data_IF_810337417310
#
_entry.id   IF_810337417310
#
_cell.length_a   1.000
_cell.length_b   1.000
_cell.length_c   1.000
_cell.angle_alpha   90.00
_cell.angle_beta   90.00
_cell.angle_gamma   90.00
#
_symmetry.space_group_name_H-M   'P 1'
#
loop_
_entity.id
_entity.type
_entity.pdbx_description
1 polymer ?
#
# COMPACT_ATOMS: atom_id res chain seq x y z
N UNK A 1 5.71 -35.26 -15.94
CA UNK A 1 4.14 -35.35 -15.36
C UNK A 1 2.95 -34.64 -16.45
N UNK A 2 1.99 -35.32 -16.63
CA UNK A 2 1.06 -34.68 -17.40
C UNK A 2 0.41 -34.52 -16.64
N UNK A 3 -0.38 -33.51 -16.93
CA UNK A 3 -1.38 -32.90 -15.94
C UNK A 3 -2.65 -32.78 -16.92
N UNK A 4 -3.69 -33.55 -16.03
CA UNK A 4 -5.03 -33.40 -16.61
C UNK A 4 -5.62 -32.11 -17.70
N UNK A 5 -6.15 -32.89 -18.78
CA UNK A 5 -6.28 -31.84 -19.96
C UNK A 5 -7.36 -30.88 -19.34
N UNK A 6 -7.02 -29.00 -19.36
CA UNK A 6 -7.78 -28.27 -18.85
C UNK A 6 -7.24 -27.67 -17.33
N UNK A 7 -6.21 -28.17 -16.64
CA UNK A 7 -5.45 -27.99 -15.14
C UNK A 7 -4.61 -27.32 -16.00
N UNK A 8 -4.25 -26.49 -14.86
CA UNK A 8 -2.73 -25.33 -14.88
C UNK A 8 -2.13 -25.77 -13.74
N UNK A 9 -0.72 -26.08 -13.77
CA UNK A 9 0.59 -26.23 -12.61
C UNK A 9 0.47 -24.79 -12.36
N UNK A 10 0.81 -24.37 -11.29
CA UNK A 10 1.36 -23.04 -10.86
C UNK A 10 2.96 -23.01 -10.06
N UNK A 11 3.71 -21.98 -10.62
CA UNK A 11 5.37 -22.08 -10.46
C UNK A 11 5.10 -21.43 -9.07
N UNK A 12 5.71 -22.13 -7.90
CA UNK A 12 5.85 -21.14 -6.30
C UNK A 12 6.33 -19.94 -7.10
N UNK A 13 8.03 -19.99 -7.66
CA UNK A 13 8.70 -19.44 -7.73
C UNK A 13 8.47 -18.24 -8.46
N UNK A 14 7.31 -18.51 -9.93
CA UNK A 14 6.94 -17.07 -10.74
C UNK A 14 5.42 -16.78 -10.84
N UNK A 15 4.71 -17.94 -10.74
CA UNK A 15 3.28 -18.16 -10.82
C UNK A 15 2.49 -17.02 -9.39
N UNK A 16 3.06 -17.85 -8.80
CA UNK A 16 2.38 -17.13 -6.86
C UNK A 16 2.80 -15.59 -6.81
N UNK A 17 4.20 -15.65 -6.71
CA UNK A 17 4.21 -13.64 -6.70
C UNK A 17 3.40 -13.28 -7.98
N UNK A 18 2.96 -13.14 -8.74
CA UNK A 18 2.88 -12.49 -10.25
C UNK A 18 1.07 -12.77 -9.37
N UNK A 19 0.58 -13.47 -8.70
CA UNK A 19 -0.86 -13.42 -8.07
C UNK A 19 -0.79 -12.73 -6.90
N UNK A 20 0.31 -12.90 -6.49
CA UNK A 20 -0.24 -11.83 -5.22
C UNK A 20 -0.01 -10.46 -5.18
N UNK A 21 0.76 -10.44 -6.59
CA UNK A 21 1.03 -8.74 -6.89
C UNK A 21 -0.12 -8.21 -6.77
N UNK A 22 -0.94 -8.96 -7.89
CA UNK A 22 -2.39 -8.54 -8.67
C UNK A 22 -3.19 -8.49 -7.11
N UNK A 23 -3.02 -9.21 -6.52
CA UNK A 23 -4.21 -9.40 -4.78
C UNK A 23 -3.75 -8.37 -3.97
N UNK A 24 -2.60 -7.91 -3.93
CA UNK A 24 -2.55 -6.81 -3.33
C UNK A 24 -2.38 -5.38 -3.54
N UNK A 25 -2.47 -5.55 -4.63
CA UNK A 25 -2.64 -4.08 -5.80
C UNK A 25 -4.41 -3.76 -5.98
N UNK A 26 -5.02 -4.63 -5.95
CA UNK A 26 -6.71 -5.27 -6.11
C UNK A 26 -6.52 -4.62 -7.76
N UNK A 27 -5.82 -3.54 -8.39
CA UNK A 27 -6.22 -3.35 -9.76
C UNK A 27 -4.92 -2.93 -10.35
N UNK A 28 -4.20 -3.68 -11.45
CA UNK A 28 -2.67 -3.28 -11.74
C UNK A 28 -2.54 -3.20 -13.46
N UNK A 29 -1.76 -2.44 -13.74
CA UNK A 29 -1.34 -2.28 -15.42
C UNK A 29 -0.95 -3.78 -15.78
N UNK A 30 -0.48 -4.12 -17.10
CA UNK A 30 0.07 -4.55 -17.34
C UNK A 30 1.71 -4.17 -17.34
N UNK A 31 2.33 -3.09 -17.30
CA UNK A 31 3.56 -2.37 -17.16
C UNK A 31 3.88 -2.61 -15.70
N UNK A 32 2.79 -2.22 -14.91
CA UNK A 32 3.32 -2.03 -13.24
C UNK A 32 3.34 -2.98 -12.97
N UNK A 33 3.03 -4.35 -13.09
CA UNK A 33 2.89 -5.57 -12.87
C UNK A 33 4.16 -6.87 -13.49
N UNK A 34 4.84 -6.57 -14.90
CA UNK A 34 5.88 -6.21 -15.22
C UNK A 34 6.91 -5.64 -14.23
N UNK A 35 7.05 -4.38 -13.68
CA UNK A 35 7.46 -3.91 -13.27
C UNK A 35 8.10 -4.31 -11.53
N UNK A 36 6.52 -4.29 -10.82
CA UNK A 36 7.17 -5.25 -9.96
C UNK A 36 7.87 -6.12 -9.84
N UNK A 37 7.24 -7.21 -11.08
CA UNK A 37 8.32 -8.85 -11.01
C UNK A 37 9.56 -8.76 -11.20
N UNK A 38 9.66 -7.61 -12.36
CA UNK A 38 11.21 -7.00 -12.25
C UNK A 38 12.21 -6.74 -11.45
N UNK A 39 11.57 -5.51 -10.88
CA UNK A 39 12.43 -5.17 -9.31
C UNK A 39 12.44 -5.93 -8.88
N UNK A 40 11.93 -7.01 -8.41
CA UNK A 40 11.74 -8.34 -7.09
C UNK A 40 12.43 -9.32 -7.98
N UNK A 41 13.12 -9.65 -9.36
CA UNK A 41 14.16 -10.52 -9.97
C UNK A 41 12.96 -11.94 -10.44
N UNK A 42 11.41 -11.34 -10.04
CA UNK A 42 10.40 -12.60 -10.72
C UNK A 42 10.56 -12.65 -12.70
N UNK A 43 10.77 -11.63 -13.01
CA UNK A 43 10.49 -11.52 -14.54
C UNK A 43 11.83 -11.23 -14.70
N UNK A 44 12.69 -11.85 -15.50
CA UNK A 44 13.80 -10.99 -16.95
C UNK A 44 13.25 -10.53 -18.29
N UNK A 45 12.20 -11.64 -18.66
CA UNK A 45 11.78 -11.80 -20.34
C UNK A 45 10.23 -11.54 -20.12
N UNK A 46 10.21 -10.25 -21.23
CA UNK A 46 8.78 -9.86 -21.44
C UNK A 46 7.76 -10.76 -21.98
N UNK A 47 8.58 -11.60 -22.85
CA UNK A 47 7.78 -12.72 -23.48
C UNK A 47 7.34 -13.74 -22.81
N UNK A 48 8.18 -14.20 -21.73
CA UNK A 48 7.73 -15.23 -20.66
C UNK A 48 6.93 -14.62 -19.67
N UNK A 49 6.59 -13.00 -19.43
CA UNK A 49 5.87 -12.83 -18.46
C UNK A 49 4.54 -12.48 -19.47
N UNK A 50 4.41 -12.14 -20.94
CA UNK A 50 3.06 -11.89 -21.20
C UNK A 50 2.64 -13.17 -21.50
N UNK A 51 3.19 -14.61 -21.81
CA UNK A 51 2.69 -16.08 -21.78
C UNK A 51 2.48 -16.38 -20.50
N UNK A 52 2.64 -16.00 -19.62
CA UNK A 52 2.38 -16.40 -17.96
C UNK A 52 1.20 -15.72 -17.70
N UNK A 53 1.26 -14.50 -17.90
CA UNK A 53 -0.02 -13.89 -17.78
C UNK A 53 -1.71 -14.10 -18.72
N UNK A 54 -1.34 -14.25 -19.84
CA UNK A 54 -1.87 -14.95 -21.02
C UNK A 54 -2.45 -16.38 -20.33
N UNK A 55 -1.53 -17.04 -19.36
CA UNK A 55 -1.97 -18.48 -19.25
C UNK A 55 -2.97 -18.48 -17.92
N UNK A 56 -2.70 -16.98 -17.39
CA UNK A 56 -3.57 -16.99 -15.77
C UNK A 56 -4.25 -16.90 -15.78
N UNK A 57 -4.84 -15.68 -17.16
CA UNK A 57 -5.91 -14.87 -17.38
C UNK A 57 -6.75 -16.02 -18.35
N UNK A 58 -6.54 -17.12 -18.95
CA UNK A 58 -7.19 -18.08 -19.98
C UNK A 58 -7.32 -19.42 -18.88
N UNK A 59 -6.77 -19.60 -17.76
CA UNK A 59 -7.45 -20.65 -16.52
C UNK A 59 -8.41 -19.74 -15.51
N UNK A 60 -8.67 -18.20 -15.65
CA UNK A 60 -9.89 -18.18 -14.84
C UNK A 60 -8.75 -17.58 -13.20
N UNK A 61 -7.61 -17.39 -13.62
CA UNK A 61 -6.75 -16.87 -11.96
C UNK A 61 -7.03 -15.65 -12.18
N UNK A 62 -6.83 -14.62 -13.17
CA UNK A 62 -6.47 -13.47 -13.43
C UNK A 62 -7.94 -13.06 -14.51
N UNK A 63 -8.69 -11.42 -14.53
CA UNK A 63 -9.90 -10.83 -14.72
C UNK A 63 -8.82 -9.63 -15.34
N UNK A 64 -8.92 -9.86 -16.72
CA UNK A 64 -8.41 -9.23 -17.46
C UNK A 64 -9.96 -7.84 -17.89
N UNK A 65 -9.54 -6.83 -17.68
CA UNK A 65 -10.58 -5.52 -17.64
C UNK A 65 -9.73 -4.39 -19.11
N UNK A 66 -10.88 -4.51 -20.58
CA UNK A 66 -10.86 -3.76 -21.22
C UNK A 66 -11.39 -2.59 -21.09
N UNK A 67 -10.70 -1.74 -20.76
CA UNK A 67 -10.68 -0.27 -20.17
C UNK A 67 -10.21 0.97 -21.71
N UNK A 68 -11.08 1.05 -22.34
CA UNK A 68 -10.34 2.20 -23.66
C UNK A 68 -10.34 3.40 -23.29
N UNK A 69 -10.14 3.78 -21.93
CA UNK A 69 -9.62 5.17 -21.70
C UNK A 69 -8.13 5.06 -20.78
N UNK A 70 -7.61 4.14 -20.51
CA UNK A 70 -6.88 4.23 -20.04
C UNK A 70 -5.51 3.39 -20.54
N UNK A 71 -4.39 4.81 -21.27
CA UNK A 71 -3.22 4.88 -21.98
C UNK A 71 -3.46 3.78 -22.55
N UNK A 72 -4.43 2.94 -23.02
CA UNK A 72 -4.75 1.97 -24.09
C UNK A 72 -4.37 0.61 -23.36
N UNK A 73 -3.98 0.65 -22.37
CA UNK A 73 -2.78 -0.77 -21.19
C UNK A 73 -4.26 -1.59 -20.57
N UNK A 74 -3.74 -2.89 -20.94
CA UNK A 74 -5.02 -3.92 -20.21
C UNK A 74 -4.38 -4.16 -18.59
N UNK A 75 -5.30 -3.72 -18.12
CA UNK A 75 -5.51 -3.84 -16.22
C UNK A 75 -6.20 -5.23 -15.72
N UNK A 76 -5.51 -5.44 -14.63
CA UNK A 76 -5.86 -6.88 -14.24
C UNK A 76 -6.16 -6.80 -12.89
N UNK A 77 -6.67 -7.68 -12.70
CA UNK A 77 -7.48 -8.06 -11.00
C UNK A 77 -7.58 -9.38 -10.99
N UNK A 78 -7.07 -9.74 -9.51
CA UNK A 78 -7.22 -11.47 -9.18
C UNK A 78 -8.97 -11.75 -9.22
N UNK A 79 -8.97 -13.17 -9.90
CA UNK A 79 -10.53 -13.61 -10.34
C UNK A 79 -11.23 -14.12 -8.67
N UNK A 80 -11.90 -14.24 -8.37
CA UNK A 80 -12.37 -15.02 -7.05
C UNK A 80 -11.69 -16.76 -6.65
N UNK A 81 -11.59 -17.47 -7.93
CA UNK A 81 -11.11 -18.87 -7.58
C UNK A 81 -9.54 -18.14 -7.83
N UNK A 82 -9.10 -17.10 -8.14
CA UNK A 82 -7.29 -17.11 -7.57
C UNK A 82 -7.43 -16.51 -6.72
N UNK A 83 -8.20 -15.78 -6.16
CA UNK A 83 -7.93 -15.29 -4.34
C UNK A 83 -8.41 -16.68 -3.33
N UNK A 84 -9.51 -17.33 -4.00
CA UNK A 84 -9.51 -18.70 -3.07
C UNK A 84 -7.86 -18.96 -3.25
N UNK A 85 -7.65 -19.28 -4.62
CA UNK A 85 -5.83 -20.48 -4.44
C UNK A 85 -4.99 -19.80 -3.26
N UNK A 86 -4.84 -18.85 -3.52
CA UNK A 86 -3.95 -17.61 -2.72
C UNK A 86 -3.98 -17.51 -1.25
N UNK A 87 -5.45 -17.77 -0.78
CA UNK A 87 -5.76 -17.51 0.60
C UNK A 87 -5.06 -19.41 1.06
N UNK A 88 -5.80 -20.18 0.34
CA UNK A 88 -4.90 -21.61 0.28
C UNK A 88 -3.73 -21.94 0.38
N UNK A 89 -3.02 -21.08 0.39
CA UNK A 89 -1.32 -21.02 0.60
C UNK A 89 -0.97 -19.58 1.69
N UNK A 90 -1.92 -19.30 2.26
CA UNK A 90 -1.79 -18.42 3.60
C UNK A 90 -1.68 -17.10 3.04
N UNK A 91 -1.95 -16.41 2.14
CA UNK A 91 -2.01 -14.98 1.95
C UNK A 91 -2.27 -14.25 2.62
N UNK A 92 -2.54 -13.38 3.14
CA UNK A 92 -3.14 -12.55 3.87
C UNK A 92 -4.20 -12.17 3.45
N UNK A 93 -5.73 -12.47 2.57
CA UNK A 93 -6.99 -11.82 2.51
C UNK A 93 -7.77 -12.16 3.08
N UNK A 94 -8.59 -11.10 3.76
CA UNK A 94 -10.05 -11.06 4.54
C UNK A 94 -10.88 -10.44 2.92
N UNK A 95 -11.85 -11.11 2.88
CA UNK A 95 -13.16 -10.78 1.77
C UNK A 95 -13.20 -10.04 3.00
N UNK A 96 -13.99 -8.53 1.97
CA UNK A 96 -14.64 -7.50 2.76
C UNK A 96 -16.10 -7.76 3.37
N UNK A 97 -16.54 -7.79 4.40
CA UNK A 97 -17.87 -8.53 4.84
C UNK A 97 -18.74 -7.46 4.29
N UNK A 98 -18.58 -5.95 3.90
CA UNK A 98 -19.41 -5.27 3.16
C UNK A 98 -19.72 -5.38 2.27
N UNK A 99 -20.84 -5.76 1.51
CA UNK A 99 -21.02 -5.71 0.13
C UNK A 99 -20.58 -4.21 -0.59
N UNK A 100 -19.44 -4.09 -0.92
CA UNK A 100 -19.20 -3.04 -1.80
C UNK A 100 -19.70 -3.10 -3.03
N UNK A 101 -20.85 -2.08 -3.20
CA UNK A 101 -21.60 -1.81 -4.26
C UNK A 101 -20.88 -1.75 -5.70
N UNK A 102 -21.32 -2.61 -6.57
CA UNK A 102 -20.34 -2.65 -7.78
C UNK A 102 -20.14 -0.88 -8.77
N UNK A 103 -20.57 -0.11 -8.10
CA UNK A 103 -21.01 1.04 -8.72
C UNK A 103 -19.62 1.65 -8.71
N UNK A 104 -18.68 1.54 -7.49
CA UNK A 104 -17.69 1.95 -7.19
C UNK A 104 -16.66 1.57 -8.07
N UNK A 105 -16.19 0.53 -8.77
CA UNK A 105 -15.13 0.15 -9.49
C UNK A 105 -14.41 0.90 -10.34
N UNK A 106 -14.78 1.79 -10.67
CA UNK A 106 -14.27 2.69 -11.47
C UNK A 106 -13.30 3.94 -10.65
N UNK A 107 -13.95 4.05 -9.27
CA UNK A 107 -13.35 5.05 -8.69
C UNK A 107 -12.01 4.17 -7.45
N UNK A 108 -12.07 2.57 -7.13
CA UNK A 108 -11.08 1.81 -6.48
C UNK A 108 -10.24 1.29 -7.59
N UNK A 109 -10.66 1.36 -9.09
CA UNK A 109 -9.44 1.43 -10.05
C UNK A 109 -8.43 2.24 -10.24
N UNK A 110 -8.43 3.61 -10.23
CA UNK A 110 -8.37 4.67 -10.45
C UNK A 110 -7.04 4.75 -9.30
N UNK A 111 -7.69 4.90 -7.87
CA UNK A 111 -6.91 4.73 -6.40
C UNK A 111 -5.91 3.24 -6.24
N UNK A 112 -6.55 1.93 -6.95
CA UNK A 112 -5.57 0.97 -7.02
C UNK A 112 -3.80 1.63 -7.62
N UNK A 113 -4.60 1.87 -9.34
CA UNK A 113 -3.24 2.00 -10.33
C UNK A 113 -2.12 3.34 -9.55
N UNK A 114 -3.00 4.67 -9.34
CA UNK A 114 -2.07 5.27 -8.23
C UNK A 114 -1.34 5.17 -7.15
N UNK A 115 -2.00 3.99 -6.17
CA UNK A 115 -1.32 3.30 -5.19
C UNK A 115 -0.27 2.24 -5.73
N UNK A 116 -0.34 2.15 -6.93
CA UNK A 116 0.56 1.10 -7.67
C UNK A 116 2.26 1.77 -7.84
N UNK A 117 1.70 3.59 -8.32
CA UNK A 117 2.33 4.06 -8.90
C UNK A 117 3.73 4.58 -7.53
N UNK A 118 2.99 4.86 -6.29
CA UNK A 118 3.68 4.96 -4.78
C UNK A 118 4.34 4.10 -4.79
N UNK A 119 3.97 2.64 -4.67
CA UNK A 119 4.68 1.66 -4.34
C UNK A 119 5.77 1.44 -5.32
N UNK A 120 5.11 1.12 -6.48
CA UNK A 120 6.96 1.60 -7.42
C UNK A 120 7.63 2.65 -7.23
N UNK A 121 7.41 3.40 -7.22
CA UNK A 121 8.30 5.00 -6.75
C UNK A 121 9.17 4.23 -5.51
N UNK A 122 9.12 4.10 -4.63
CA UNK A 122 9.51 3.46 -3.15
C UNK A 122 10.33 2.56 -3.42
N UNK A 123 9.49 1.87 -4.36
CA UNK A 123 10.34 0.50 -4.75
C UNK A 123 12.05 0.36 -5.54
N UNK A 124 11.47 2.02 -5.94
CA UNK A 124 12.67 1.87 -7.31
C UNK A 124 13.85 2.94 -6.75
N UNK A 125 13.40 3.30 -5.75
CA UNK A 125 14.64 4.13 -4.62
C UNK A 125 15.87 2.97 -4.13
N UNK A 126 15.15 1.37 -3.70
CA UNK A 126 15.39 0.51 -2.61
C UNK A 126 15.74 0.31 -1.52
N UNK A 127 15.35 1.68 -1.14
CA UNK A 127 14.98 2.32 0.12
C UNK A 127 13.95 1.05 0.85
N UNK A 128 12.46 0.78 0.11
CA UNK A 128 11.77 0.13 0.66
C UNK A 128 12.17 -1.46 1.27
N UNK A 129 11.98 -1.35 2.39
CA UNK A 129 11.88 -2.79 3.17
C UNK A 129 10.66 -3.26 2.91
N UNK A 130 9.93 -2.53 3.77
CA UNK A 130 8.45 -3.49 3.84
C UNK A 130 6.86 -2.44 2.91
N UNK A 131 6.09 -3.26 2.40
CA UNK A 131 5.13 -2.37 1.89
C UNK A 131 3.94 -3.42 2.46
N UNK A 132 2.91 -2.89 3.62
CA UNK A 132 1.55 -3.60 3.88
C UNK A 132 0.54 -3.39 3.44
N UNK A 133 -0.34 -3.74 2.27
CA UNK A 133 -0.98 -3.50 1.53
C UNK A 133 -2.61 -3.78 2.24
N UNK A 134 -3.28 -2.82 2.11
CA UNK A 134 -4.48 -3.07 2.93
C UNK A 134 -5.05 -4.10 3.06
N UNK A 135 -4.82 -4.86 1.94
CA UNK A 135 -5.42 -6.16 1.55
C UNK A 135 -5.10 -6.81 3.44
N UNK A 136 -3.72 -7.06 3.59
CA UNK A 136 -3.06 -7.60 4.56
C UNK A 136 -3.55 -6.62 6.18
N UNK A 137 -3.07 -5.79 5.81
CA UNK A 137 -3.82 -4.63 7.04
C UNK A 137 -5.62 -5.48 7.10
N UNK A 138 -6.57 -5.30 6.14
CA UNK A 138 -7.87 -5.47 6.53
C UNK A 138 -7.35 -6.86 7.27
N UNK A 139 -7.14 -7.93 6.81
CA UNK A 139 -6.75 -9.10 7.18
C UNK A 139 -6.53 -9.51 8.65
N UNK A 140 -5.06 -8.67 8.81
CA UNK A 140 -5.31 -8.73 10.22
C UNK A 140 -5.87 -7.86 11.31
N UNK A 141 -6.56 -6.69 11.22
CA UNK A 141 -7.49 -6.00 12.02
C UNK A 141 -8.79 -7.14 11.97
N UNK A 142 -9.61 -7.79 11.34
CA UNK A 142 -10.45 -8.31 10.80
C UNK A 142 -10.35 -9.43 11.98
N UNK A 143 -9.30 -10.21 12.39
CA UNK A 143 -8.38 -11.84 12.26
C UNK A 143 -7.82 -11.76 13.75
N UNK A 144 -7.49 -10.54 13.79
CA UNK A 144 -6.89 -10.40 15.52
C UNK A 144 -6.83 -9.02 16.34
N UNK A 145 -6.77 -9.36 17.31
CA UNK A 145 -6.26 -8.03 18.46
C UNK A 145 -5.28 -7.44 17.98
N UNK A 146 -4.19 -7.79 17.57
CA UNK A 146 -2.98 -6.63 17.27
C UNK A 146 -3.12 -5.56 16.26
N UNK A 147 -4.34 -5.80 15.12
CA UNK A 147 -4.29 -4.64 14.72
C UNK A 147 -4.23 -3.47 14.56
N UNK A 148 -4.76 -2.37 13.45
CA UNK A 148 -4.55 -1.07 13.16
C UNK A 148 -5.82 -0.45 13.77
N UNK A 149 -5.41 0.74 14.11
CA UNK A 149 -6.97 1.12 14.45
C UNK A 149 -7.68 1.95 13.48
N UNK A 150 -7.48 1.37 12.00
CA UNK A 150 -7.26 1.90 10.64
C UNK A 150 -7.12 0.96 9.31
N UNK A 151 -8.20 0.78 8.73
CA UNK A 151 -7.63 0.11 6.89
C UNK A 151 -6.59 1.65 6.28
N UNK A 152 -5.42 1.32 6.66
CA UNK A 152 -4.96 2.44 5.99
C UNK A 152 -4.42 2.05 4.21
N UNK A 153 -4.38 2.43 3.78
CA UNK A 153 -3.99 2.52 2.13
C UNK A 153 -2.94 1.45 1.99
N UNK A 154 -1.79 1.35 3.03
CA UNK A 154 -0.39 0.85 3.05
C UNK A 154 0.15 1.33 4.47
N UNK A 155 0.86 0.28 5.02
CA UNK A 155 1.98 1.04 6.14
C UNK A 155 3.06 0.37 5.67
N UNK A 156 3.92 1.34 5.28
CA UNK A 156 5.34 1.30 4.58
C UNK A 156 6.42 1.47 5.42
N UNK A 157 7.62 0.64 5.42
CA UNK A 157 8.93 0.64 6.17
C UNK A 157 9.94 0.98 5.33
N UNK A 158 10.69 2.21 5.38
CA UNK A 158 11.93 1.96 4.37
C UNK A 158 12.98 2.31 5.76
N UNK A 159 14.56 1.83 4.59
CA UNK A 159 15.25 2.32 5.10
C UNK A 159 16.17 3.40 5.11
N UNK A 160 16.70 4.78 6.29
CA UNK A 160 16.73 5.39 6.21
C UNK A 160 17.87 6.02 7.30
N UNK A 161 19.37 6.20 6.84
CA UNK A 161 20.15 6.51 7.39
C UNK A 161 20.69 5.29 8.70
N UNK A 162 20.19 3.81 7.67
CA UNK A 162 20.26 2.29 8.55
C UNK A 162 19.46 2.21 9.37
N UNK A 163 18.43 2.55 9.88
CA UNK A 163 17.36 2.98 10.19
C UNK A 163 15.99 2.67 9.77
N UNK A 164 15.17 1.40 10.27
CA UNK A 164 14.23 1.10 9.56
C UNK A 164 13.08 2.33 10.10
N UNK A 165 12.21 2.92 9.18
CA UNK A 165 11.05 4.07 9.66
C UNK A 165 9.77 3.41 8.90
N UNK A 166 9.21 3.83 9.81
CA UNK A 166 7.59 3.02 9.58
C UNK A 166 6.86 4.09 9.49
N UNK A 167 5.69 4.00 8.75
CA UNK A 167 4.42 5.39 8.33
C UNK A 167 3.38 4.60 7.57
N UNK A 168 2.35 5.33 8.30
CA UNK A 168 0.89 5.26 7.52
C UNK A 168 1.12 5.84 6.26
N UNK A 169 0.74 4.83 4.75
CA UNK A 169 0.27 6.09 4.01
C UNK A 169 -1.03 6.03 3.20
N UNK A 170 -1.82 7.51 3.13
CA UNK A 170 -3.04 6.90 2.67
C UNK A 170 -2.73 8.27 1.76
N UNK A 171 -3.76 7.75 0.65
CA UNK A 171 -4.07 8.22 -0.78
C UNK A 171 -5.25 8.82 -1.34
N UNK A 172 -5.85 10.09 -1.33
CA UNK A 172 -7.12 10.47 -1.65
C UNK A 172 -7.32 10.98 -2.23
N UNK A 173 -7.79 10.82 -3.72
CA UNK A 173 -8.11 11.43 -5.01
C UNK A 173 -9.40 12.22 -5.03
N UNK A 174 -10.25 11.91 -3.86
CA UNK A 174 -11.61 12.83 -3.69
C UNK A 174 -12.09 13.31 -2.52
N UNK A 175 -12.32 14.18 -2.36
CA UNK A 175 -12.21 14.28 -0.79
C UNK A 175 -13.85 13.30 0.06
N UNK A 176 -14.04 13.09 1.37
CA UNK A 176 -14.17 12.45 2.04
C UNK A 176 -15.55 13.03 2.62
N UNK A 177 -16.86 13.06 3.02
CA UNK A 177 -17.48 13.37 3.49
C UNK A 177 -17.38 14.04 4.77
N UNK A 178 -17.43 15.60 5.35
CA UNK A 178 -17.14 16.14 6.75
C UNK A 178 -16.84 14.78 7.72
N UNK A 179 -18.31 13.74 7.98
CA UNK A 179 -18.42 13.08 9.11
C UNK A 179 -17.58 11.84 9.05
N UNK A 180 -16.91 11.56 7.85
CA UNK A 180 -15.64 10.37 7.87
C UNK A 180 -14.06 10.77 7.98
N UNK A 181 -14.00 12.09 7.97
CA UNK A 181 -12.61 12.71 8.48
C UNK A 181 -12.70 12.92 9.96
N UNK A 182 -13.96 12.86 10.86
CA UNK A 182 -13.82 12.75 12.37
C UNK A 182 -13.35 11.64 12.71
N UNK A 183 -14.05 10.10 11.94
CA UNK A 183 -14.01 9.19 12.18
C UNK A 183 -12.75 9.07 12.29
N UNK A 184 -12.09 9.53 11.07
CA UNK A 184 -10.45 9.28 10.77
C UNK A 184 -9.59 9.74 11.64
N UNK A 185 -9.91 10.83 12.13
CA UNK A 185 -9.09 11.82 12.98
C UNK A 185 -8.88 10.91 14.61
N UNK A 186 -10.28 10.44 14.94
CA UNK A 186 -10.75 9.49 15.58
C UNK A 186 -9.66 8.41 16.19
N UNK A 187 -9.28 7.55 14.91
CA UNK A 187 -8.88 6.50 14.56
C UNK A 187 -7.19 6.61 14.65
N UNK A 188 -6.60 7.79 14.14
CA UNK A 188 -5.70 8.14 14.10
C UNK A 188 -4.78 8.59 15.39
N UNK A 189 -5.80 9.12 16.48
CA UNK A 189 -5.39 9.28 17.87
C UNK A 189 -5.27 7.95 18.35
N UNK A 190 -6.06 7.00 18.12
CA UNK A 190 -5.84 5.73 18.96
C UNK A 190 -4.65 5.14 18.73
N UNK A 191 -4.34 5.21 17.06
CA UNK A 191 -3.59 4.58 16.73
C UNK A 191 -1.76 4.41 17.28
N UNK A 192 -1.63 3.36 18.34
CA UNK A 192 -0.48 3.12 19.02
C UNK A 192 1.01 2.58 18.29
N UNK A 193 0.71 1.75 17.43
CA UNK A 193 1.83 0.74 16.61
C UNK A 193 2.21 1.63 15.16
N UNK A 194 1.99 2.86 15.08
CA UNK A 194 2.35 3.54 13.95
C UNK A 194 2.22 5.26 14.34
N UNK A 195 3.54 6.12 14.43
CA UNK A 195 3.98 7.26 14.73
C UNK A 195 3.66 8.72 14.01
N UNK A 196 4.00 8.19 12.25
CA UNK A 196 3.65 8.95 11.26
C UNK A 196 2.62 8.75 10.38
N UNK A 197 1.97 9.74 10.08
CA UNK A 197 1.04 9.31 8.80
C UNK A 197 1.14 10.05 8.02
N UNK A 198 1.32 9.92 7.04
CA UNK A 198 1.40 10.68 5.12
C UNK A 198 0.18 10.66 4.72
N UNK A 199 -0.63 11.38 4.08
CA UNK A 199 -1.49 11.93 3.06
C UNK A 199 -0.88 12.24 1.93
N UNK A 200 -1.61 11.81 0.79
CA UNK A 200 -0.64 12.02 -0.53
C UNK A 200 -2.43 12.21 -1.19
N UNK A 201 -2.18 13.61 -1.95
CA UNK A 201 -3.31 13.76 -2.28
C UNK A 201 -2.82 14.72 -4.30
N UNK A 202 -3.67 14.72 -4.77
CA UNK A 202 -3.67 15.11 -6.27
C UNK A 202 -3.40 16.53 -6.89
N UNK A 203 -4.05 17.09 -5.90
CA UNK A 203 -3.62 18.83 -5.98
C UNK A 203 -3.96 19.79 -4.94
N UNK A 204 -3.43 21.25 -4.99
CA UNK A 204 -3.43 21.60 -3.44
C UNK A 204 -4.69 22.09 -2.53
N UNK A 205 -5.73 22.19 -4.05
CA UNK A 205 -7.09 22.23 -3.40
C UNK A 205 -7.72 21.18 -2.21
N UNK A 206 -7.26 20.24 -2.69
CA UNK A 206 -7.48 18.83 -1.59
C UNK A 206 -6.79 18.84 -0.89
N UNK A 207 -5.58 19.02 -0.99
CA UNK A 207 -4.58 19.00 0.37
C UNK A 207 -4.96 19.99 1.29
N UNK A 208 -5.13 21.68 1.34
CA UNK A 208 -5.96 22.40 1.70
C UNK A 208 -7.07 21.78 2.60
N UNK A 209 -8.13 21.55 1.83
CA UNK A 209 -9.34 20.80 2.34
C UNK A 209 -8.88 19.77 3.64
N UNK A 210 -8.23 18.76 3.21
CA UNK A 210 -7.90 17.26 4.26
C UNK A 210 -7.34 18.24 4.92
N UNK A 211 -6.07 18.94 5.24
CA UNK A 211 -5.35 19.63 6.18
C UNK A 211 -6.07 20.09 7.41
N UNK A 212 -7.22 20.72 6.56
CA UNK A 212 -7.98 21.64 7.43
C UNK A 212 -9.09 20.90 7.90
N UNK A 213 -9.34 19.34 7.52
CA UNK A 213 -10.57 18.62 8.05
C UNK A 213 -9.73 18.05 9.51
N UNK A 214 -8.31 17.66 9.26
CA UNK A 214 -7.21 16.96 10.30
C UNK A 214 -6.43 17.88 10.87
N UNK A 215 -6.57 19.31 11.29
CA UNK A 215 -5.86 20.41 11.79
C UNK A 215 -5.91 20.20 13.02
N UNK A 216 -7.03 19.67 13.41
CA UNK A 216 -7.38 19.47 15.39
C UNK A 216 -6.78 17.81 15.60
N UNK A 217 -6.20 17.03 14.67
CA UNK A 217 -5.63 15.57 15.07
C UNK A 217 -4.89 16.02 16.17
N UNK A 218 -4.46 15.54 17.09
CA UNK A 218 -3.77 15.49 18.35
C UNK A 218 -2.44 15.30 17.75
N UNK A 219 -2.82 14.36 17.07
CA UNK A 219 -1.56 13.08 16.24
C UNK A 219 -0.96 13.92 15.22
N UNK A 220 0.66 14.26 14.49
CA UNK A 220 1.11 14.87 13.62
C UNK A 220 0.66 13.89 12.07
N UNK A 221 -0.19 14.43 11.30
CA UNK A 221 -0.31 14.16 10.63
C UNK A 221 0.30 15.06 9.13
N UNK A 222 0.84 14.33 8.31
CA UNK A 222 1.65 15.18 7.17
C UNK A 222 1.03 15.00 5.98
N UNK A 223 0.89 15.88 5.47
CA UNK A 223 0.60 16.27 3.89
C UNK A 223 1.62 16.45 2.91
N UNK A 224 1.12 15.80 1.33
CA UNK A 224 2.33 16.57 0.50
C UNK A 224 1.69 16.10 -1.23
N UNK A 225 1.80 16.18 -1.97
CA UNK A 225 1.33 16.15 -3.20
C UNK A 225 1.51 14.90 -3.98
N UNK A 226 0.75 13.96 -4.57
CA UNK A 226 1.24 12.76 -5.18
C UNK A 226 2.54 13.35 -6.39
N UNK A 227 1.92 13.83 -7.15
CA UNK A 227 3.17 14.34 -8.20
C UNK A 227 4.62 15.25 -7.80
N UNK A 228 4.76 15.55 -6.71
CA UNK A 228 6.05 15.78 -5.85
C UNK A 228 6.49 14.95 -5.35
N UNK A 229 5.67 13.63 -4.72
CA UNK A 229 6.47 12.43 -4.56
C UNK A 229 6.55 11.52 -5.73
N UNK A 230 6.08 11.26 -6.71
CA UNK A 230 6.66 10.63 -7.64
C UNK A 230 8.09 10.73 -8.30
N UNK A 231 8.40 12.58 -8.22
CA UNK A 231 9.19 12.98 -8.46
C UNK A 231 10.80 13.14 -7.32
N UNK A 232 10.09 13.50 -6.03
CA UNK A 232 11.23 13.36 -5.08
C UNK A 232 11.28 12.53 -4.03
N UNK A 233 10.22 11.74 -3.95
CA UNK A 233 10.07 10.15 -3.14
C UNK A 233 10.53 11.10 -1.54
N UNK A 234 11.03 10.49 -1.05
CA UNK A 234 11.45 10.63 0.60
C UNK A 234 11.18 11.99 0.75
N UNK A 235 12.87 12.76 -0.24
CA UNK A 235 12.64 14.47 -0.39
C UNK A 235 11.04 14.97 -0.44
N UNK A 236 10.21 14.27 -0.66
CA UNK A 236 9.24 15.19 -0.76
C UNK A 236 8.89 16.36 0.71
N UNK A 237 8.61 17.75 0.26
CA UNK A 237 8.26 18.63 1.17
C UNK A 237 7.00 18.20 1.64
N UNK A 238 6.76 17.73 3.01
CA UNK A 238 5.51 17.84 3.44
C UNK A 238 4.97 18.65 4.87
N UNK A 239 3.36 18.59 4.87
CA UNK A 239 3.45 19.85 5.49
C UNK A 239 2.59 19.57 6.58
N UNK A 240 2.61 19.79 8.21
CA UNK A 240 2.19 19.07 9.34
C UNK A 240 0.72 19.70 9.21
N UNK A 241 -0.23 18.99 9.73
CA UNK A 241 -1.35 19.44 10.14
C UNK A 241 -1.40 20.59 11.53
N UNK A 242 -1.61 21.65 10.94
CA UNK A 242 -1.74 22.96 12.28
C UNK A 242 -0.40 23.63 11.94
N UNK A 243 0.36 23.31 10.93
CA UNK A 243 2.00 23.93 10.60
C UNK A 243 2.07 24.45 9.12
N UNK A 244 1.64 26.07 8.84
CA UNK A 244 2.23 26.61 7.56
C UNK A 244 3.59 26.64 6.95
N UNK A 245 4.16 25.58 7.57
CA UNK A 245 6.13 25.27 7.02
C UNK A 245 5.86 23.88 6.70
N UNK A 246 6.54 23.74 5.25
CA UNK A 246 6.52 22.26 4.93
C UNK A 246 8.23 21.71 5.13
N UNK A 247 8.63 20.75 5.61
CA UNK A 247 9.78 20.08 5.89
C UNK A 247 9.60 18.67 5.11
N UNK A 248 11.11 18.41 4.68
CA UNK A 248 10.98 17.00 4.31
C UNK A 248 10.81 16.09 5.16
N UNK A 249 10.32 15.04 4.14
CA UNK A 249 9.45 13.66 4.93
C UNK A 249 10.47 12.85 5.43
N UNK A 250 12.02 12.65 4.77
CA UNK A 250 13.48 12.14 5.29
C UNK A 250 13.49 12.87 6.94
N UNK A 251 12.71 14.21 6.81
CA UNK A 251 13.26 14.57 8.52
C UNK A 251 12.32 14.23 9.06
N UNK A 252 10.79 14.50 8.81
CA UNK A 252 9.77 13.62 9.75
C UNK A 252 10.64 12.44 10.17
N UNK A 253 10.48 11.26 9.23
CA UNK A 253 10.71 10.12 9.74
C UNK A 253 11.65 9.71 10.55
N UNK A 254 13.04 10.47 10.30
CA UNK A 254 13.88 10.25 11.26
C UNK A 254 13.75 11.08 13.00
N UNK A 255 13.29 12.35 12.86
CA UNK A 255 12.77 13.17 14.23
C UNK A 255 11.87 12.45 15.34
N UNK A 256 11.50 11.40 14.63
CA UNK A 256 10.35 10.43 15.54
C UNK A 256 10.95 9.73 16.88
N UNK A 257 12.22 9.30 17.03
CA UNK A 257 13.00 8.76 18.04
C UNK A 257 13.74 9.75 18.96
N UNK A 258 12.92 10.62 19.75
CA UNK A 258 13.69 11.05 21.05
C UNK A 258 13.06 10.40 22.33
N UNK A 259 13.77 9.19 22.74
CA UNK A 259 13.71 8.39 24.00
C UNK A 259 13.13 7.20 24.39
N UNK A 260 14.15 6.19 24.06
CA UNK A 260 14.21 5.59 24.96
C UNK A 260 15.80 4.89 25.67
N UNK A 261 16.03 5.79 26.50
CA UNK A 261 17.19 5.51 27.16
C UNK A 261 17.17 4.47 27.54
N UNK A 262 16.96 3.17 27.38
CA UNK A 262 17.63 2.24 28.34
C UNK A 262 18.12 2.45 29.98
N UNK A 263 17.58 2.21 30.83
CA UNK A 263 18.21 2.53 32.23
C UNK A 263 18.70 2.03 32.63
N UNK A 264 19.86 1.71 33.13
CA UNK A 264 20.68 0.79 33.82
C UNK A 264 20.07 0.85 34.84
N UNK A 265 20.10 -0.69 34.90
CA UNK A 265 18.99 -1.23 36.14
C UNK A 265 19.94 -2.63 35.93
N UNK A 266 21.03 -2.81 36.87
CA UNK A 266 21.88 -3.63 37.05
C UNK A 266 22.37 -2.90 38.61
N UNK A 267 21.40 -3.21 39.78
CA UNK A 267 22.64 -3.10 40.77
C UNK A 267 23.10 -4.02 41.31
N UNK A 268 24.02 -3.63 41.78
CA UNK A 268 24.86 -4.23 43.53
C UNK A 268 24.29 -5.73 43.59
N UNK A 269 25.03 -6.90 43.62
CA UNK A 269 24.91 -7.95 44.54
C UNK A 269 26.29 -7.73 45.64
N UNK A 270 26.11 -7.33 46.40
CA UNK A 270 27.48 -7.48 47.60
C UNK A 270 25.94 -7.42 48.92
N UNK A 271 26.03 -8.81 49.43
CA UNK A 271 26.08 -9.56 50.92
C UNK A 271 26.46 -10.78 50.82
#
# INVERSE_FOLDING_TARGET
MRYWKGSIALSTARDYPLLRYVLHSGFITHHQLFEFLRLDHYASSRNAFNNRVLRLVKHGLLIRHELPFINREAVYSVSEAGASEMAGKGECYARPIDHFKPSDGQGHLHHSLDLNEIHLTLKRTGTLVYWTPETEIRSRNDLTTAGYWKYYDAVVVVRLAGQDCRFALEYERTPKAARQYLSVRQRIEQETAIAHFLYLVPNYDLLWFVADKLSECKRAVYFGLLRDFLQLTLALPVRRNGSPVSIALTSVLTHGRVVQKAGTLWENIGV
#
